data_IF_528546561892
#
_entry.id   IF_528546561892
#
_cell.length_a   1.000
_cell.length_b   1.000
_cell.length_c   1.000
_cell.angle_alpha   90.00
_cell.angle_beta   90.00
_cell.angle_gamma   90.00
#
_symmetry.space_group_name_H-M   'P 1'
#
loop_
_entity.id
_entity.type
_entity.pdbx_description
1 polymer ?
#
# COMPACT_ATOMS: atom_id res chain seq x y z
N UNK A 1 9.49 13.14 -0.27
CA UNK A 1 9.43 13.85 1.24
C UNK A 1 9.29 13.01 1.99
N UNK A 2 9.86 12.81 3.55
CA UNK A 2 10.45 11.60 4.21
C UNK A 2 9.45 11.77 5.13
N UNK A 3 8.23 11.50 4.95
CA UNK A 3 6.94 11.38 6.44
C UNK A 3 7.19 10.22 6.96
N UNK A 4 7.16 10.39 7.80
CA UNK A 4 7.48 9.64 9.68
C UNK A 4 6.11 9.69 10.53
N UNK A 5 5.80 8.31 10.72
CA UNK A 5 4.37 8.13 11.58
C UNK A 5 5.27 7.71 12.99
N UNK A 6 4.86 8.52 14.12
CA UNK A 6 5.54 8.00 14.90
C UNK A 6 4.37 7.51 16.25
N UNK A 7 4.29 6.19 16.48
CA UNK A 7 3.57 5.30 17.19
C UNK A 7 4.24 4.35 18.52
N UNK A 8 3.61 4.23 19.27
CA UNK A 8 3.40 3.26 20.50
C UNK A 8 3.80 1.59 19.98
N UNK A 9 4.13 1.05 20.13
CA UNK A 9 4.18 -0.27 19.67
C UNK A 9 4.58 -1.25 20.54
N UNK A 10 3.88 -2.35 20.55
CA UNK A 10 4.30 -3.79 21.74
C UNK A 10 3.89 -5.00 20.82
N UNK A 11 4.94 -6.03 21.04
CA UNK A 11 5.03 -6.98 20.65
C UNK A 11 3.89 -7.95 20.93
N UNK A 12 3.49 -7.86 22.03
CA UNK A 12 2.05 -8.43 23.15
C UNK A 12 1.33 -7.62 23.56
N UNK A 13 0.22 -8.04 23.86
CA UNK A 13 -0.96 -7.09 24.47
C UNK A 13 -0.88 -7.17 26.28
N UNK A 14 0.91 -7.54 26.36
CA UNK A 14 0.52 -7.41 28.32
C UNK A 14 1.95 -6.76 27.98
N UNK A 15 2.56 -6.18 27.18
CA UNK A 15 3.99 -5.91 27.00
C UNK A 15 3.89 -4.39 27.46
N UNK A 16 4.35 -3.39 28.31
CA UNK A 16 4.35 -1.77 27.32
C UNK A 16 4.77 -1.41 26.43
N UNK A 17 3.89 -0.63 25.72
CA UNK A 17 4.75 -0.10 24.25
C UNK A 17 5.51 0.57 24.56
N UNK A 18 6.56 0.66 23.40
CA UNK A 18 7.83 1.45 23.17
C UNK A 18 7.31 2.44 21.94
N UNK A 19 7.67 3.73 22.09
CA UNK A 19 8.05 4.91 20.98
C UNK A 19 8.63 3.76 19.85
N UNK A 20 8.14 4.01 18.88
CA UNK A 20 9.37 4.06 17.54
C UNK A 20 8.72 4.45 16.16
N UNK A 21 9.77 4.92 15.34
CA UNK A 21 9.37 6.35 14.50
C UNK A 21 9.42 4.64 12.92
N UNK A 22 8.16 4.75 11.98
CA UNK A 22 7.89 4.15 10.70
C UNK A 22 8.24 5.58 10.36
N UNK A 23 8.85 4.87 8.83
CA UNK A 23 8.98 5.40 8.00
C UNK A 23 8.87 4.24 6.46
N UNK A 24 8.41 5.08 5.08
CA UNK A 24 8.33 4.83 3.60
C UNK A 24 9.50 3.19 3.80
N UNK A 25 10.82 3.32 3.77
CA UNK A 25 11.90 2.64 3.91
C UNK A 25 12.24 1.29 5.01
N UNK A 26 11.59 2.14 6.06
CA UNK A 26 12.06 1.19 7.67
C UNK A 26 10.42 1.17 8.06
N UNK A 27 10.32 -0.19 7.65
CA UNK A 27 8.97 -0.58 7.78
C UNK A 27 8.80 -1.12 8.98
N UNK A 28 7.64 -1.87 9.79
CA UNK A 28 7.95 -2.33 11.13
C UNK A 28 7.95 -3.70 11.34
N UNK A 29 8.28 -4.42 12.01
CA UNK A 29 8.23 -6.01 11.81
C UNK A 29 8.81 -6.80 13.28
N UNK A 30 7.41 -7.77 13.09
CA UNK A 30 6.75 -8.18 14.21
C UNK A 30 6.70 -9.71 13.50
N UNK A 31 7.69 -10.51 13.98
CA UNK A 31 8.36 -12.11 13.72
C UNK A 31 7.85 -12.01 11.60
N UNK A 32 7.13 -12.72 11.37
CA UNK A 32 7.54 -12.69 9.56
C UNK A 32 6.04 -11.70 9.40
N UNK A 33 5.79 -10.68 10.04
CA UNK A 33 5.26 -9.70 9.42
C UNK A 33 5.23 -8.54 9.55
N UNK A 34 5.71 -7.80 8.94
CA UNK A 34 6.05 -5.89 7.97
C UNK A 34 4.62 -5.42 7.87
N UNK A 35 5.12 -4.05 8.58
CA UNK A 35 3.74 -3.10 8.56
C UNK A 35 4.58 -1.75 7.88
N UNK A 36 3.88 -1.48 6.59
CA UNK A 36 4.76 -0.58 5.76
C UNK A 36 3.63 0.74 5.94
N UNK A 37 4.40 1.88 5.68
CA UNK A 37 3.58 3.02 5.68
C UNK A 37 3.71 3.37 4.21
N UNK A 38 2.56 3.19 3.80
CA UNK A 38 2.20 3.37 2.11
C UNK A 38 1.65 4.66 1.46
N UNK A 39 0.90 5.31 2.46
CA UNK A 39 0.83 6.39 1.86
C UNK A 39 -0.03 7.47 2.97
N UNK A 40 0.10 8.49 2.88
CA UNK A 40 -0.47 10.17 4.05
C UNK A 40 -1.42 10.89 3.04
N UNK A 41 -1.93 11.34 3.75
CA UNK A 41 -3.20 12.55 3.31
C UNK A 41 -3.42 13.42 4.74
N UNK A 42 -4.42 14.52 4.17
CA UNK A 42 -5.16 15.50 5.29
C UNK A 42 -6.74 14.53 5.27
N UNK A 43 -7.15 14.90 6.13
CA UNK A 43 -9.36 14.50 6.49
C UNK A 43 -9.29 16.48 6.97
N UNK A 44 -9.87 16.93 6.00
CA UNK A 44 -10.63 18.04 6.31
C UNK A 44 -11.63 17.71 7.48
N UNK A 45 -11.51 18.65 8.84
CA UNK A 45 -12.91 18.23 9.57
C UNK A 45 -13.45 19.58 9.22
N UNK A 46 -14.95 18.78 9.15
CA UNK A 46 -15.83 19.70 8.70
C UNK A 46 -17.38 19.59 9.26
N UNK A 47 -17.66 21.26 9.75
CA UNK A 47 -19.64 20.64 10.36
C UNK A 47 -20.55 21.36 9.34
N UNK A 48 -21.31 20.32 9.10
CA UNK A 48 -22.58 20.63 8.56
C UNK A 48 -23.60 20.97 9.04
N UNK A 49 -24.18 21.85 8.86
CA UNK A 49 -25.48 22.16 9.68
C UNK A 49 -26.71 22.40 8.70
N UNK A 50 -28.21 21.95 9.30
CA UNK A 50 -29.04 22.61 8.43
C UNK A 50 -29.45 23.91 8.71
N UNK A 51 -30.46 24.75 7.88
CA UNK A 51 -31.08 26.00 8.17
C UNK A 51 -31.30 26.29 9.05
N UNK A 52 -31.85 25.54 10.32
CA UNK A 52 -32.17 25.81 11.56
C UNK A 52 -31.17 25.11 12.45
N UNK A 53 -29.95 25.06 12.15
CA UNK A 53 -28.74 25.60 13.11
C UNK A 53 -27.89 24.12 13.10
N UNK A 54 -28.87 22.81 13.20
CA UNK A 54 -28.93 21.43 13.71
C UNK A 54 -27.46 21.06 13.35
N UNK A 55 -26.30 20.41 13.23
CA UNK A 55 -25.49 19.39 12.39
C UNK A 55 -26.34 18.16 12.18
N UNK A 56 -25.66 18.32 10.60
CA UNK A 56 -26.00 17.05 10.46
C UNK A 56 -25.19 16.30 9.65
N UNK A 57 -23.78 17.03 9.81
CA UNK A 57 -22.00 15.89 9.83
C UNK A 57 -21.98 16.80 10.34
N UNK A 58 -20.69 15.98 11.57
CA UNK A 58 -19.56 16.40 11.88
C UNK A 58 -18.43 15.61 12.15
N UNK A 59 -17.07 15.62 11.49
CA UNK A 59 -15.88 14.77 11.66
C UNK A 59 -14.86 15.25 10.36
N UNK A 60 -13.97 14.17 10.77
CA UNK A 60 -12.89 14.13 9.61
C UNK A 60 -13.41 13.19 8.58
N UNK A 61 -13.27 14.24 7.36
CA UNK A 61 -13.55 13.40 5.90
C UNK A 61 -11.85 12.70 5.34
N UNK A 62 -11.72 11.38 4.88
CA UNK A 62 -10.50 11.77 4.21
C UNK A 62 -10.43 11.75 2.84
N UNK A 63 -9.41 12.65 2.67
CA UNK A 63 -9.46 13.14 1.31
C UNK A 63 -7.96 12.71 0.51
N UNK A 64 -8.41 12.18 -1.00
CA UNK A 64 -7.69 10.92 -1.38
C UNK A 64 -6.68 11.87 -2.28
N UNK A 65 -5.05 11.86 -2.03
CA UNK A 65 -4.21 13.28 -2.76
C UNK A 65 -3.65 12.87 -4.17
N UNK A 66 -3.61 13.80 -4.82
CA UNK A 66 -3.45 12.94 -6.24
C UNK A 66 -1.90 13.91 -7.09
N UNK A 67 -1.45 14.08 -6.26
CA UNK A 67 -0.14 14.72 -6.23
C UNK A 67 0.50 14.70 -4.50
N UNK A 68 2.43 15.00 -5.52
CA UNK A 68 3.41 14.79 -4.52
C UNK A 68 3.65 16.02 -3.28
N UNK A 69 2.59 17.22 -3.44
CA UNK A 69 2.05 18.35 -2.79
C UNK A 69 0.46 18.09 -2.04
N UNK A 70 0.13 16.82 -1.92
CA UNK A 70 -0.81 16.50 -1.47
C UNK A 70 -2.09 17.28 -1.59
N UNK A 71 -2.21 17.68 -3.18
CA UNK A 71 -3.38 18.26 -3.72
C UNK A 71 -4.33 17.12 -3.61
N UNK A 72 -5.86 17.23 -2.66
CA UNK A 72 -6.55 16.46 -2.67
C UNK A 72 -8.19 16.30 -3.26
N UNK A 73 -8.75 15.47 -3.60
CA UNK A 73 -9.85 14.78 -3.67
C UNK A 73 -10.67 14.60 -2.56
N UNK A 74 -11.79 14.87 -2.35
CA UNK A 74 -12.93 14.04 -1.67
C UNK A 74 -14.33 14.46 -1.71
N UNK A 75 -15.59 13.67 -1.35
CA UNK A 75 -16.70 13.78 -1.24
C UNK A 75 -16.98 13.77 0.28
N UNK A 76 -17.70 14.72 0.48
CA UNK A 76 -18.59 14.81 1.82
C UNK A 76 -20.06 14.79 1.70
N UNK A 77 -20.74 13.90 1.77
CA UNK A 77 -22.46 13.12 2.39
C UNK A 77 -23.10 13.21 3.65
N UNK A 78 -24.13 13.98 3.32
CA UNK A 78 -24.82 14.38 4.33
C UNK A 78 -26.15 13.95 3.76
N UNK A 79 -26.35 12.53 3.90
CA UNK A 79 -27.73 11.85 4.06
C UNK A 79 -29.06 12.77 4.54
N UNK A 80 -28.49 12.72 5.68
CA UNK A 80 -29.55 13.34 7.42
C UNK A 80 -29.99 14.32 6.83
N UNK A 81 -29.72 15.38 5.75
CA UNK A 81 -30.36 16.24 5.12
C UNK A 81 -31.46 16.24 4.14
N UNK A 82 -33.01 16.84 4.01
CA UNK A 82 -33.96 16.40 2.99
C UNK A 82 -34.46 18.18 2.17
N UNK A 83 -33.91 18.07 1.25
CA UNK A 83 -33.24 17.07 0.18
C UNK A 83 -31.60 16.68 1.23
N UNK A 84 -31.04 15.56 0.35
CA UNK A 84 -29.59 15.30 0.42
C UNK A 84 -28.91 16.29 0.48
N UNK A 85 -27.77 16.39 0.72
CA UNK A 85 -26.31 17.21 0.18
C UNK A 85 -25.47 16.75 0.23
N UNK A 86 -24.72 16.92 -0.91
CA UNK A 86 -23.15 16.45 -1.09
C UNK A 86 -22.19 17.32 -1.44
N UNK A 87 -20.98 17.31 -1.59
CA UNK A 87 -20.13 18.36 -1.71
C UNK A 87 -19.15 17.35 -2.38
N UNK A 88 -18.98 17.96 -3.43
CA UNK A 88 -17.54 17.82 -4.31
C UNK A 88 -16.58 18.69 -3.82
N UNK A 89 -15.32 18.00 -3.55
CA UNK A 89 -14.07 19.25 -2.63
C UNK A 89 -12.78 19.05 -2.87
N UNK A 90 -12.31 19.77 -2.92
CA UNK A 90 -10.74 19.82 -3.19
C UNK A 90 -10.20 20.16 -1.61
N UNK A 91 -9.33 19.61 -1.51
CA UNK A 91 -8.64 20.20 -0.12
C UNK A 91 -6.78 20.90 -0.72
N UNK A 92 -6.05 21.88 -0.10
CA UNK A 92 -4.87 22.21 -0.42
C UNK A 92 -4.20 22.50 0.78
N UNK A 93 -3.03 21.38 1.00
CA UNK A 93 -2.80 21.87 2.38
C UNK A 93 -1.80 23.49 2.41
N UNK A 94 -1.04 23.90 1.25
CA UNK A 94 -0.90 25.37 0.81
C UNK A 94 -1.13 25.77 -0.46
N UNK A 95 -2.35 26.38 -0.43
CA UNK A 95 -3.04 26.88 -1.46
C UNK A 95 -2.41 27.80 -2.42
N UNK A 96 -2.55 27.30 -3.58
CA UNK A 96 -1.77 28.44 -4.74
C UNK A 96 -2.83 28.44 -5.80
N UNK A 97 -2.60 29.05 -6.87
CA UNK A 97 -3.78 29.25 -7.70
C UNK A 97 -2.75 29.33 -9.42
N UNK A 98 -2.88 28.89 -10.18
CA UNK A 98 -2.57 29.01 -11.54
C UNK A 98 -3.63 29.27 -12.68
N UNK A 99 -3.08 30.39 -13.46
CA UNK A 99 -4.04 30.03 -14.26
C UNK A 99 -4.51 29.14 -15.57
N UNK A 100 -3.43 28.51 -15.46
CA UNK A 100 -3.63 27.29 -16.65
C UNK A 100 -4.12 26.04 -15.89
N UNK A 101 -3.51 25.68 -14.82
CA UNK A 101 -3.75 24.82 -13.99
C UNK A 101 -5.20 24.62 -12.88
N UNK A 102 -5.07 26.33 -12.52
CA UNK A 102 -6.26 25.64 -11.62
C UNK A 102 -5.56 26.04 -9.82
N UNK A 103 -6.35 25.77 -9.03
CA UNK A 103 -6.35 25.93 -7.37
C UNK A 103 -5.04 24.00 -7.28
N UNK A 104 -3.93 24.68 -6.57
CA UNK A 104 -2.90 23.50 -6.69
C UNK A 104 -2.72 23.74 -4.72
N UNK A 105 -2.13 22.54 -4.33
CA UNK A 105 -0.80 22.53 -3.47
C UNK A 105 0.50 23.19 -3.69
N UNK A 106 0.88 24.14 -3.36
CA UNK A 106 1.95 24.38 -3.73
C UNK A 106 3.35 24.08 -2.88
N UNK A 107 2.66 23.23 -1.69
CA UNK A 107 3.44 22.86 -0.48
C UNK A 107 2.57 21.60 0.10
N UNK A 108 3.46 20.70 0.83
CA UNK A 108 2.88 19.60 1.19
C UNK A 108 1.95 19.74 2.95
N UNK A 109 2.76 20.47 3.44
CA UNK A 109 2.37 21.08 4.87
C UNK A 109 1.14 22.30 5.25
N UNK A 110 0.76 22.03 6.36
CA UNK A 110 -0.13 22.89 6.12
C UNK A 110 -0.24 24.74 6.50
N UNK A 111 0.26 25.21 5.34
CA UNK A 111 0.56 26.32 5.75
C UNK A 111 -0.44 27.35 5.14
N UNK A 112 -1.24 27.27 4.51
CA UNK A 112 -2.62 27.85 3.63
C UNK A 112 -3.72 26.56 3.44
N UNK A 113 -4.14 26.32 4.44
CA UNK A 113 -5.04 25.28 4.16
C UNK A 113 -6.27 25.45 3.77
N UNK A 114 -7.15 25.36 2.56
CA UNK A 114 -7.95 26.00 1.97
C UNK A 114 -8.96 24.21 1.34
N UNK A 115 -10.27 24.62 1.46
CA UNK A 115 -11.21 23.41 1.07
C UNK A 115 -12.18 23.95 0.05
N UNK A 116 -12.16 24.00 -1.29
CA UNK A 116 -13.11 24.32 -1.76
C UNK A 116 -13.88 23.42 -1.84
N UNK A 117 -15.11 23.76 -2.54
CA UNK A 117 -16.34 22.68 -2.46
C UNK A 117 -17.20 23.49 -3.68
N UNK A 118 -17.82 22.60 -3.78
CA UNK A 118 -18.77 22.53 -5.12
C UNK A 118 -20.43 21.77 -4.10
N UNK A 119 -21.38 22.59 -3.44
CA UNK A 119 -22.79 21.65 -2.83
C UNK A 119 -23.53 21.39 -3.79
N UNK A 120 -24.14 20.41 -4.02
CA UNK A 120 -24.78 19.48 -4.07
C UNK A 120 -26.47 19.02 -3.55
N UNK A 121 -27.66 19.65 -3.95
CA UNK A 121 -28.48 19.16 -3.41
C UNK A 121 -29.41 18.06 -4.60
N UNK A 122 -29.64 16.83 -3.88
CA UNK A 122 -30.93 15.92 -4.59
C UNK A 122 -30.77 14.62 -3.90
N UNK A 123 -30.82 13.63 -4.57
CA UNK A 123 -30.65 12.21 -4.00
C UNK A 123 -29.07 11.66 -4.34
N UNK A 124 -28.67 11.51 -2.87
CA UNK A 124 -26.88 10.63 -3.49
C UNK A 124 -26.82 9.69 -3.77
N UNK A 125 -28.25 8.33 -3.62
CA UNK A 125 -28.37 7.19 -4.34
C UNK A 125 -27.64 6.27 -3.09
N UNK A 126 -27.44 6.63 -1.92
CA UNK A 126 -26.91 5.90 -0.57
C UNK A 126 -27.98 4.99 -0.11
N UNK A 127 -29.06 5.12 -0.39
CA UNK A 127 -30.18 4.12 -0.08
C UNK A 127 -30.73 3.29 -0.54
N UNK A 128 -29.59 2.87 -2.05
CA UNK A 128 -29.84 2.44 -3.24
C UNK A 128 -29.46 0.61 -3.08
N UNK A 129 -28.62 0.91 -2.09
CA UNK A 129 -28.25 -1.03 -1.75
C UNK A 129 -26.74 -0.90 -2.36
N UNK A 130 -26.65 -0.21 -3.81
CA UNK A 130 -25.44 0.22 -4.37
C UNK A 130 -24.13 0.28 -3.86
N UNK A 131 -23.18 0.37 -3.47
CA UNK A 131 -21.74 0.42 -2.80
C UNK A 131 -21.05 1.69 -4.07
N UNK A 132 -20.94 2.72 -3.47
CA UNK A 132 -20.44 3.97 -4.47
C UNK A 132 -19.34 4.52 -3.52
N UNK A 133 -18.18 4.99 -4.44
CA UNK A 133 -17.32 5.70 -3.89
C UNK A 133 -17.24 7.01 -2.68
N UNK A 134 -16.21 6.14 -1.35
CA UNK A 134 -16.35 7.85 -0.73
C UNK A 134 -15.79 8.68 -1.00
N UNK A 135 -14.80 8.94 -1.86
CA UNK A 135 -14.26 10.49 -2.92
C UNK A 135 -15.22 11.09 -3.74
N UNK A 136 -15.71 10.23 -4.33
CA UNK A 136 -16.90 10.64 -5.12
C UNK A 136 -18.54 10.77 -4.69
N UNK A 137 -19.27 12.02 -5.56
CA UNK A 137 -20.72 11.83 -5.35
C UNK A 137 -21.37 11.26 -7.03
N UNK A 138 -22.49 11.02 -6.96
CA UNK A 138 -23.07 10.77 -8.21
C UNK A 138 -23.79 11.95 -8.26
N UNK A 139 -24.22 12.75 -8.83
CA UNK A 139 -24.81 14.14 -9.67
C UNK A 139 -25.56 14.02 -10.75
N UNK A 140 -25.98 13.08 -11.02
CA UNK A 140 -27.24 12.47 -11.90
C UNK A 140 -28.12 13.34 -11.46
N UNK A 141 -28.68 13.07 -10.26
CA UNK A 141 -29.88 13.26 -9.49
C UNK A 141 -30.01 14.44 -8.83
N UNK A 142 -29.02 14.93 -8.94
CA UNK A 142 -28.52 16.66 -7.89
C UNK A 142 -28.46 17.51 -8.84
N UNK A 143 -28.66 19.10 -8.25
CA UNK A 143 -28.41 20.63 -8.41
C UNK A 143 -27.07 20.66 -7.66
N UNK A 144 -26.51 22.03 -8.53
CA UNK A 144 -25.50 22.37 -7.97
C UNK A 144 -25.94 23.92 -7.37
N UNK A 145 -25.98 23.87 -5.77
CA UNK A 145 -26.60 25.61 -5.26
C UNK A 145 -25.16 25.81 -4.82
N UNK A 146 -24.03 25.51 -4.69
CA UNK A 146 -23.19 26.57 -4.56
C UNK A 146 -21.72 26.09 -4.80
N UNK A 147 -21.27 27.27 -4.72
CA UNK A 147 -19.41 27.03 -4.93
C UNK A 147 -18.70 28.41 -3.73
N UNK A 148 -17.42 27.62 -3.10
CA UNK A 148 -17.28 28.49 -2.23
C UNK A 148 -15.74 27.72 -2.25
N UNK A 149 -14.78 28.86 -1.53
CA UNK A 149 -13.76 28.07 -0.83
C UNK A 149 -13.57 28.91 0.53
N UNK A 150 -12.87 27.66 1.38
CA UNK A 150 -13.13 27.71 2.94
C UNK A 150 -11.48 27.94 2.94
N UNK A 151 -11.52 28.68 4.39
CA UNK A 151 -10.41 28.98 5.29
C UNK A 151 -10.65 28.12 6.35
N UNK A 152 -9.60 27.49 7.19
CA UNK A 152 -10.10 27.25 8.59
C UNK A 152 -10.75 28.51 9.22
N UNK A 153 -11.66 27.91 9.92
CA UNK A 153 -12.43 28.65 10.93
C UNK A 153 -13.31 29.37 9.53
N UNK A 154 -13.64 29.22 8.93
CA UNK A 154 -14.39 29.96 7.90
C UNK A 154 -15.93 28.94 7.60
N UNK A 155 -16.68 29.53 7.31
CA UNK A 155 -18.24 28.93 7.52
C UNK A 155 -18.74 29.59 5.99
N UNK A 156 -19.48 28.26 4.84
CA UNK A 156 -20.38 29.08 4.30
C UNK A 156 -21.94 28.52 4.28
N UNK A 157 -22.28 29.34 4.45
CA UNK A 157 -24.22 29.65 3.61
C UNK A 157 -24.57 28.85 2.46
N UNK A 158 -25.31 27.80 2.08
CA UNK A 158 -25.62 27.44 0.92
C UNK A 158 -27.06 27.57 0.52
N UNK A 159 -27.26 27.83 -0.92
CA UNK A 159 -28.77 27.69 -0.92
C UNK A 159 -29.04 28.98 -1.49
N UNK A 160 -30.16 29.45 -2.39
CA UNK A 160 -30.87 30.27 -2.48
C UNK A 160 -32.44 30.24 -2.64
N UNK A 161 -33.52 29.69 -1.52
CA UNK A 161 -33.41 30.06 -0.19
C UNK A 161 -32.27 28.99 0.45
N UNK A 162 -31.89 29.69 1.80
CA UNK A 162 -30.77 29.05 2.47
C UNK A 162 -31.20 27.66 2.81
N UNK A 163 -30.06 26.60 2.63
CA UNK A 163 -30.46 25.11 2.85
C UNK A 163 -29.70 25.10 4.16
N UNK A 164 -28.52 25.57 4.22
CA UNK A 164 -27.40 25.36 5.31
C UNK A 164 -25.84 25.47 5.29
N UNK A 165 -25.19 25.37 6.12
CA UNK A 165 -24.32 25.85 6.06
C UNK A 165 -22.91 24.51 6.63
N UNK A 166 -21.90 24.54 6.43
CA UNK A 166 -20.46 24.21 6.06
C UNK A 166 -19.41 25.11 6.55
N UNK A 167 -18.72 24.29 7.54
CA UNK A 167 -17.74 24.95 8.33
C UNK A 167 -16.36 23.79 8.00
N UNK A 168 -15.44 24.91 7.74
CA UNK A 168 -13.74 23.65 7.67
C UNK A 168 -13.17 24.16 8.89
N UNK A 169 -13.71 23.12 10.17
CA UNK A 169 -12.84 23.52 11.76
C UNK A 169 -11.61 23.21 11.28
N UNK A 170 -10.80 22.67 10.93
CA UNK A 170 -9.24 22.29 10.62
C UNK A 170 -8.98 21.25 9.43
N UNK A 171 -7.55 20.53 10.02
CA UNK A 171 -7.46 19.37 9.06
C UNK A 171 -6.54 18.83 9.80
N UNK A 172 -6.64 16.98 9.72
CA UNK A 172 -5.93 16.01 10.70
C UNK A 172 -5.07 15.53 9.77
N UNK A 173 -4.01 14.37 9.81
CA UNK A 173 -2.92 13.64 9.27
C UNK A 173 -3.75 12.58 9.23
N UNK A 174 -3.86 11.64 7.97
CA UNK A 174 -4.03 10.58 8.18
C UNK A 174 -2.71 10.09 7.33
N UNK A 175 -2.97 8.46 7.32
CA UNK A 175 -1.54 7.31 6.99
C UNK A 175 -2.24 6.16 6.93
N UNK A 176 -1.58 5.42 5.26
CA UNK A 176 -2.29 4.14 5.15
C UNK A 176 -1.16 3.11 5.59
N UNK A 177 -1.44 2.03 6.24
CA UNK A 177 -0.46 1.17 6.69
C UNK A 177 -1.06 0.04 6.05
N UNK A 178 0.08 -0.37 5.61
CA UNK A 178 -0.41 -2.22 4.88
C UNK A 178 0.58 -3.44 5.69
N UNK A 179 -0.08 -4.07 6.33
CA UNK A 179 0.20 -5.51 7.06
C UNK A 179 0.60 -6.18 6.38
N UNK A 180 2.06 -6.91 5.78
CA UNK A 180 1.54 -8.23 5.25
C UNK A 180 2.71 -9.15 6.25
N UNK A 181 2.18 -10.38 5.88
CA UNK A 181 2.69 -11.51 6.46
C UNK A 181 3.39 -12.77 5.61
N UNK A 182 4.49 -13.00 5.74
CA UNK A 182 5.40 -13.54 4.89
C UNK A 182 5.80 -15.07 5.67
N UNK A 183 4.87 -16.02 5.84
CA UNK A 183 5.39 -17.13 6.28
C UNK A 183 6.16 -18.40 5.00
N UNK A 184 5.63 -17.98 4.19
CA UNK A 184 6.59 -18.89 3.38
C UNK A 184 8.18 -18.77 2.86
N UNK A 185 8.41 -17.25 3.17
CA UNK A 185 9.68 -16.78 3.15
C UNK A 185 10.88 -17.94 3.43
N UNK A 186 10.71 -18.19 4.68
CA UNK A 186 12.00 -18.87 4.90
C UNK A 186 12.07 -20.22 4.34
N UNK A 187 10.90 -20.68 4.03
CA UNK A 187 11.00 -22.13 3.12
C UNK A 187 11.41 -22.10 1.83
N UNK A 188 10.90 -20.44 1.06
CA UNK A 188 11.47 -20.21 -0.31
C UNK A 188 13.23 -20.54 -0.54
N UNK A 189 13.57 -19.38 0.67
CA UNK A 189 14.79 -19.32 1.24
C UNK A 189 16.12 -20.70 1.26
N UNK A 190 14.89 -21.57 1.85
CA UNK A 190 15.31 -22.92 2.29
C UNK A 190 15.95 -23.74 0.84
N UNK A 191 14.54 -23.88 0.37
CA UNK A 191 14.00 -24.62 -1.26
C UNK A 191 15.15 -23.98 -2.36
N UNK A 192 15.63 -23.09 -2.38
CA UNK A 192 16.40 -22.33 -3.17
C UNK A 192 17.95 -22.45 -2.80
N UNK A 193 18.22 -22.62 -1.59
CA UNK A 193 19.51 -23.08 -0.78
C UNK A 193 19.70 -24.56 -1.55
N UNK A 194 18.76 -25.70 -0.92
CA UNK A 194 18.79 -26.86 -2.15
C UNK A 194 18.77 -27.04 -3.09
N UNK A 195 17.90 -26.44 -3.93
CA UNK A 195 18.11 -26.30 -5.74
C UNK A 195 19.62 -25.99 -5.71
N UNK A 196 20.22 -25.26 -5.42
CA UNK A 196 21.48 -24.87 -5.87
C UNK A 196 22.74 -25.73 -5.57
N UNK A 197 22.31 -26.04 -4.04
CA UNK A 197 23.25 -26.76 -3.43
C UNK A 197 22.70 -28.52 -4.96
N UNK A 198 21.80 -29.07 -4.94
CA UNK A 198 21.65 -30.06 -5.49
C UNK A 198 22.25 -30.06 -7.35
N UNK A 199 21.90 -28.61 -8.00
CA UNK A 199 22.65 -28.16 -8.63
C UNK A 199 24.46 -28.41 -8.77
N UNK A 200 24.60 -27.96 -7.74
CA UNK A 200 26.22 -28.17 -8.04
C UNK A 200 26.57 -29.83 -7.81
N UNK A 201 25.76 -30.19 -7.01
CA UNK A 201 26.49 -31.66 -6.48
C UNK A 201 25.81 -32.64 -8.06
N UNK A 202 25.22 -32.20 -8.87
CA UNK A 202 25.45 -32.99 -9.99
C UNK A 202 26.15 -32.32 -11.10
N UNK A 203 26.54 -31.39 -10.88
CA UNK A 203 27.66 -31.02 -11.60
C UNK A 203 29.05 -31.06 -11.44
N UNK A 204 29.32 -31.06 -9.72
CA UNK A 204 30.40 -32.11 -9.44
C UNK A 204 30.51 -33.55 -9.08
N UNK A 205 29.37 -34.32 -9.30
CA UNK A 205 29.37 -35.91 -9.11
C UNK A 205 30.06 -36.15 -10.34
N UNK A 206 31.08 -36.68 -10.27
CA UNK A 206 31.69 -37.80 -11.26
C UNK A 206 30.14 -38.98 -11.78
N UNK A 207 29.91 -39.00 -12.64
CA UNK A 207 28.63 -39.86 -13.39
C UNK A 207 30.09 -41.11 -14.20
N UNK A 208 29.87 -41.66 -13.75
CA UNK A 208 30.76 -43.24 -14.42
C UNK A 208 30.34 -44.53 -14.73
N UNK A 209 30.54 -44.66 -15.67
CA UNK A 209 29.93 -46.12 -15.57
C UNK A 209 31.44 -47.22 -15.93
N UNK A 210 31.40 -48.13 -15.55
CA UNK A 210 32.43 -48.81 -15.53
C UNK A 210 31.63 -50.37 -15.76
N UNK A 211 32.19 -51.07 -16.93
CA UNK A 211 32.03 -52.44 -17.39
C UNK A 211 32.78 -53.13 -17.30
N UNK A 212 32.53 -54.48 -16.18
CA UNK A 212 33.66 -55.80 -16.24
C UNK A 212 32.90 -56.70 -16.88
N UNK A 213 33.97 -57.29 -17.72
CA UNK A 213 33.29 -58.32 -18.69
C UNK A 213 34.64 -59.62 -17.94
N UNK A 214 34.12 -61.00 -17.84
CA UNK A 214 35.04 -62.29 -17.26
C UNK A 214 34.65 -63.15 -18.97
N UNK A 215 35.71 -63.20 -19.32
CA UNK A 215 36.05 -64.20 -20.54
C UNK A 215 37.27 -65.11 -20.57
N UNK A 216 36.90 -66.15 -20.49
CA UNK A 216 38.12 -67.14 -20.64
C UNK A 216 39.38 -67.37 -19.55
N UNK A 217 38.58 -66.98 -18.44
CA UNK A 217 39.69 -66.68 -17.68
C UNK A 217 40.38 -65.26 -17.66
N UNK A 218 40.41 -64.59 -18.11
CA UNK A 218 40.66 -62.75 -18.23
C UNK A 218 39.36 -62.24 -17.74
N UNK A 219 39.72 -60.80 -17.08
CA UNK A 219 38.94 -60.22 -17.06
C UNK A 219 39.71 -59.13 -17.85
N UNK A 220 38.08 -58.10 -18.20
CA UNK A 220 38.23 -56.76 -19.30
C UNK A 220 37.66 -55.58 -18.72
N UNK A 221 38.29 -54.76 -18.22
CA UNK A 221 37.58 -53.66 -17.53
C UNK A 221 37.27 -52.46 -18.42
N UNK A 222 36.53 -51.80 -18.90
CA UNK A 222 36.32 -51.36 -19.98
C UNK A 222 35.39 -49.85 -18.97
N UNK A 223 35.65 -48.28 -19.12
CA UNK A 223 35.36 -47.54 -18.11
C UNK A 223 34.57 -46.41 -19.46
N UNK A 224 33.54 -45.52 -18.75
CA UNK A 224 32.66 -44.49 -20.10
C UNK A 224 32.55 -43.67 -19.12
N UNK A 225 33.37 -42.29 -19.02
CA UNK A 225 32.87 -41.21 -18.35
C UNK A 225 31.82 -40.11 -19.27
N UNK A 226 30.31 -40.07 -18.33
CA UNK A 226 29.68 -39.69 -18.99
C UNK A 226 29.70 -37.78 -18.86
N UNK A 227 30.35 -37.63 -18.25
CA UNK A 227 30.17 -35.57 -18.02
C UNK A 227 32.00 -35.43 -18.29
N UNK A 228 33.09 -36.49 -18.83
CA UNK A 228 33.83 -35.89 -19.60
C UNK A 228 35.33 -35.61 -19.00
N UNK A 229 35.14 -35.83 -17.47
CA UNK A 229 35.56 -35.46 -15.83
C UNK A 229 36.96 -36.24 -15.97
N UNK A 230 38.12 -35.48 -15.68
CA UNK A 230 39.73 -36.47 -15.85
C UNK A 230 39.53 -37.61 -14.46
N UNK A 231 40.54 -38.47 -14.49
CA UNK A 231 41.06 -39.15 -13.99
C UNK A 231 40.05 -40.75 -14.02
N UNK A 232 39.52 -40.63 -14.98
CA UNK A 232 38.91 -42.17 -15.10
C UNK A 232 39.72 -42.93 -15.45
N UNK A 233 40.82 -42.62 -16.30
CA UNK A 233 41.77 -43.65 -16.51
C UNK A 233 42.88 -44.40 -14.86
N UNK A 234 43.06 -42.94 -14.46
CA UNK A 234 44.06 -43.72 -13.12
C UNK A 234 42.96 -44.95 -12.13
N UNK A 235 41.75 -44.35 -12.16
CA UNK A 235 40.63 -45.48 -11.12
C UNK A 235 40.66 -46.82 -12.03
N UNK A 236 40.34 -46.95 -13.31
CA UNK A 236 40.32 -48.20 -13.72
C UNK A 236 41.52 -48.51 -13.75
N UNK A 237 43.02 -48.36 -13.90
CA UNK A 237 44.37 -48.98 -13.33
C UNK A 237 44.21 -49.40 -11.95
N UNK A 238 43.79 -48.04 -10.72
CA UNK A 238 44.04 -49.04 -9.52
C UNK A 238 42.64 -50.05 -9.26
N UNK A 239 41.39 -50.04 -10.09
CA UNK A 239 40.42 -51.10 -10.08
C UNK A 239 41.30 -52.20 -10.29
N UNK A 240 41.69 -52.42 -11.59
CA UNK A 240 42.78 -53.56 -11.96
C UNK A 240 42.98 -53.96 -11.28
N UNK A 241 44.43 -52.89 -10.58
CA UNK A 241 45.20 -53.09 -9.69
C UNK A 241 44.54 -54.22 -8.51
N UNK A 242 43.88 -53.70 -7.99
CA UNK A 242 42.87 -54.26 -6.43
C UNK A 242 42.67 -55.51 -7.04
N UNK A 243 41.86 -55.92 -8.30
CA UNK A 243 41.12 -57.11 -8.78
C UNK A 243 42.33 -58.30 -9.13
N UNK A 244 43.80 -57.55 -9.25
CA UNK A 244 44.79 -58.69 -9.59
C UNK A 244 45.53 -58.90 -8.66
N UNK A 245 45.06 -58.01 -7.34
CA UNK A 245 45.68 -58.87 -5.60
C UNK A 245 44.76 -60.31 -5.48
#
# INVERSE_FOLDING_TARGET
>A
LDYKLTALVSESTKEQPVRKIVRVNQPLTFGDSRVYLQANGFSPLVTVRDKDGNVKFEGPVPFLPQDANLSSIGAIKVPDMNPQIGFVASFFPTAARDEVRGGFSSYPDLLDPRLLVSVWQGDLKMDSGVPQSVYRIDTSEMERIGLWGLSIGESYTFGSPEVGTITLNGAVPWVNLQVVKDPGKPWALAGSIVAIAALMASLFIRQRRIYVRSSNGKLEVAGLALNRLPGLEDEIKKLVTEVSK
#
